data_IF_554209468211
#
_entry.id   IF_554209468211
#
_cell.length_a   1.000
_cell.length_b   1.000
_cell.length_c   1.000
_cell.angle_alpha   90.00
_cell.angle_beta   90.00
_cell.angle_gamma   90.00
#
_symmetry.space_group_name_H-M   'P 1'
#
loop_
_entity.id
_entity.type
_entity.pdbx_description
1 polymer ?
#
# COMPACT_ATOMS: atom_id res chain seq x y z
N UNK A 1 -4.31 6.57 -20.21
CA UNK A 1 -4.17 7.35 -19.26
C UNK A 1 -3.38 6.63 -17.66
N UNK A 2 -2.51 7.30 -17.49
CA UNK A 2 -1.58 6.35 -16.27
C UNK A 2 -2.28 7.08 -15.16
N UNK A 3 -3.17 6.32 -14.41
CA UNK A 3 -3.88 6.26 -13.16
C UNK A 3 -2.44 6.36 -12.60
N UNK A 4 -3.04 8.30 -11.78
CA UNK A 4 -1.92 8.83 -10.60
C UNK A 4 -2.01 8.51 -9.31
N UNK A 5 -2.93 7.62 -8.76
CA UNK A 5 -3.83 7.41 -7.54
C UNK A 5 -3.16 7.33 -6.33
N UNK A 6 -2.21 6.49 -6.65
CA UNK A 6 -1.01 5.66 -5.33
C UNK A 6 0.52 6.33 -5.99
N UNK A 7 0.76 7.19 -6.01
CA UNK A 7 2.33 7.64 -6.01
C UNK A 7 2.29 7.83 -4.43
N UNK A 8 2.89 6.33 -4.24
CA UNK A 8 3.62 6.70 -2.76
C UNK A 8 4.16 7.51 -2.22
N UNK A 9 4.23 8.56 -1.28
CA UNK A 9 5.05 9.62 -0.97
C UNK A 9 6.52 9.20 -0.51
N UNK A 10 7.10 9.65 -2.34
CA UNK A 10 8.17 9.67 -2.59
C UNK A 10 9.53 9.25 -1.17
N UNK A 11 10.33 8.40 -0.89
CA UNK A 11 10.89 8.29 0.37
C UNK A 11 11.59 9.87 1.02
N UNK A 12 12.20 10.63 -0.17
CA UNK A 12 12.44 12.04 -0.10
C UNK A 12 11.30 12.85 0.60
N UNK A 13 10.88 12.65 1.19
CA UNK A 13 9.35 13.97 1.19
C UNK A 13 9.70 14.09 2.61
N UNK A 14 9.84 13.15 3.38
CA UNK A 14 9.78 13.56 4.92
C UNK A 14 11.20 14.49 4.96
N UNK A 15 12.18 14.13 4.29
CA UNK A 15 13.44 14.74 4.28
C UNK A 15 13.23 16.23 3.99
N UNK A 16 12.62 16.34 2.68
CA UNK A 16 12.24 17.73 2.51
C UNK A 16 11.73 18.34 3.33
N UNK A 17 10.21 18.50 3.65
CA UNK A 17 9.53 18.71 4.75
C UNK A 17 10.30 19.12 5.65
N UNK A 18 11.18 18.46 6.40
CA UNK A 18 11.98 18.60 7.59
C UNK A 18 13.05 19.75 7.09
N UNK A 19 13.90 20.10 5.88
CA UNK A 19 14.35 21.17 5.74
C UNK A 19 13.67 22.35 5.61
N UNK A 20 12.35 22.04 5.12
CA UNK A 20 11.55 23.31 5.11
C UNK A 20 11.27 24.25 6.64
N UNK A 21 10.60 23.16 7.67
CA UNK A 21 10.72 23.82 8.76
C UNK A 21 12.13 24.72 9.28
N UNK A 22 13.15 24.11 8.99
CA UNK A 22 14.43 25.16 9.04
C UNK A 22 15.02 26.34 8.20
N UNK A 23 14.03 26.25 7.00
CA UNK A 23 14.83 27.74 6.43
C UNK A 23 13.41 28.29 5.27
N UNK A 24 12.18 27.73 5.34
CA UNK A 24 11.40 28.25 4.97
C UNK A 24 10.50 28.95 6.41
N UNK A 25 10.49 30.63 6.11
CA UNK A 25 9.79 30.87 7.18
C UNK A 25 8.28 30.58 7.40
N UNK A 26 8.01 30.94 8.82
CA UNK A 26 6.35 30.49 8.81
C UNK A 26 5.77 29.30 8.56
N UNK A 27 6.48 28.50 8.20
CA UNK A 27 6.37 26.97 8.07
C UNK A 27 5.62 25.96 9.04
N UNK A 28 4.66 25.92 9.10
CA UNK A 28 4.12 24.87 10.06
C UNK A 28 2.86 23.96 9.37
N UNK A 29 3.14 23.23 9.56
CA UNK A 29 2.20 21.39 9.63
C UNK A 29 0.93 21.58 10.41
N UNK A 30 0.77 22.52 11.30
CA UNK A 30 -0.51 22.29 12.28
C UNK A 30 -1.46 23.46 11.83
N UNK A 31 -1.47 24.30 10.29
CA UNK A 31 -2.66 25.02 9.50
C UNK A 31 -2.87 24.56 8.60
N UNK A 32 -3.74 24.58 7.76
CA UNK A 32 -4.41 23.87 6.52
C UNK A 32 -3.13 23.91 5.31
N UNK A 33 -3.42 22.86 4.76
CA UNK A 33 -4.12 21.41 4.34
C UNK A 33 -3.68 20.35 5.74
N UNK A 34 -2.10 20.94 6.38
CA UNK A 34 -1.46 19.78 6.51
C UNK A 34 -2.47 18.99 8.38
N UNK A 35 -3.42 20.17 8.82
CA UNK A 35 -4.15 19.41 9.80
C UNK A 35 -5.64 18.96 9.83
N UNK A 36 -5.58 18.61 8.25
CA UNK A 36 -6.84 17.82 7.64
C UNK A 36 -6.45 16.64 8.50
N UNK A 37 -7.92 16.05 9.07
CA UNK A 37 -8.05 14.57 9.52
C UNK A 37 -7.64 13.41 8.74
N UNK A 38 -7.80 13.24 7.59
CA UNK A 38 -7.03 12.35 6.14
C UNK A 38 -5.59 11.87 7.15
N UNK A 39 -4.79 13.02 7.53
CA UNK A 39 -3.42 13.22 7.36
C UNK A 39 -3.11 12.67 9.13
N UNK A 40 -4.32 12.24 10.19
CA UNK A 40 -3.52 11.90 10.94
C UNK A 40 -2.78 10.64 11.45
N UNK A 41 -3.23 9.53 10.67
CA UNK A 41 -2.26 8.48 10.90
C UNK A 41 -0.91 9.09 10.02
N UNK A 42 -0.77 9.66 9.40
CA UNK A 42 0.34 10.54 8.68
C UNK A 42 1.11 11.34 9.52
N UNK A 43 0.77 12.12 10.50
CA UNK A 43 1.59 13.20 11.22
C UNK A 43 2.55 13.17 11.66
N UNK A 44 3.16 11.95 11.67
CA UNK A 44 4.43 11.48 12.00
C UNK A 44 5.44 11.61 10.91
N UNK A 45 4.74 11.87 9.45
CA UNK A 45 5.82 12.35 8.81
C UNK A 45 5.69 13.67 7.91
N UNK A 46 4.74 14.16 8.73
CA UNK A 46 4.78 15.67 8.24
C UNK A 46 5.62 16.62 9.52
N UNK A 47 6.38 16.38 10.72
CA UNK A 47 7.05 16.52 11.45
C UNK A 47 8.56 15.90 11.30
N UNK A 48 9.65 16.79 11.83
CA UNK A 48 10.42 16.88 11.36
C UNK A 48 11.36 15.55 12.69
N UNK A 49 12.19 14.85 12.26
CA UNK A 49 12.76 14.11 12.85
C UNK A 49 14.05 14.34 13.59
N UNK A 50 14.26 14.52 15.28
CA UNK A 50 15.46 15.27 15.99
C UNK A 50 16.59 14.88 15.30
N UNK A 51 16.50 13.21 15.19
CA UNK A 51 17.93 12.35 14.48
C UNK A 51 18.11 12.95 12.93
N UNK A 52 17.19 13.44 12.10
CA UNK A 52 17.88 13.95 10.99
C UNK A 52 17.95 15.34 11.11
N UNK A 53 17.36 16.18 12.15
CA UNK A 53 18.21 17.49 12.31
C UNK A 53 19.20 17.68 12.62
N UNK A 54 19.90 16.55 13.92
CA UNK A 54 21.20 16.29 13.89
C UNK A 54 21.81 15.92 13.11
N UNK A 55 21.81 14.74 12.20
CA UNK A 55 22.54 14.46 11.37
C UNK A 55 22.70 15.91 10.22
N UNK A 56 21.85 16.25 9.30
CA UNK A 56 21.82 17.16 8.91
C UNK A 56 23.02 18.53 9.25
N UNK A 57 22.88 18.94 11.12
CA UNK A 57 23.44 20.11 11.60
C UNK A 57 25.16 19.22 11.48
N UNK A 58 25.20 17.71 12.03
CA UNK A 58 26.64 17.51 11.66
C UNK A 58 27.29 17.15 10.33
N UNK A 59 26.60 17.30 9.03
CA UNK A 59 27.09 16.84 8.42
C UNK A 59 27.44 18.59 7.68
N UNK A 60 26.66 19.46 7.72
CA UNK A 60 27.10 21.32 7.65
C UNK A 60 28.16 21.72 8.53
N UNK A 61 27.89 21.07 9.71
CA UNK A 61 29.01 21.71 10.55
C UNK A 61 30.16 20.39 11.36
N UNK A 62 30.83 19.71 10.55
CA UNK A 62 31.64 18.68 10.90
C UNK A 62 32.34 19.12 12.33
N UNK A 63 32.52 20.20 12.56
CA UNK A 63 33.10 20.24 14.31
C UNK A 63 31.97 19.85 15.36
N UNK A 64 30.45 19.63 14.85
CA UNK A 64 29.71 19.74 15.80
C UNK A 64 29.23 18.11 15.64
N UNK A 65 30.15 17.25 14.90
CA UNK A 65 30.29 15.61 15.03
C UNK A 65 30.01 15.20 16.41
N UNK A 66 29.18 14.09 16.66
CA UNK A 66 29.03 13.50 17.64
C UNK A 66 28.41 14.01 19.49
N UNK A 67 27.45 15.50 18.88
CA UNK A 67 27.07 15.95 19.84
C UNK A 67 25.82 15.68 20.39
N UNK A 68 25.51 15.67 21.74
CA UNK A 68 24.23 15.40 22.12
C UNK A 68 22.71 16.12 21.71
N UNK A 69 22.31 14.58 21.11
CA UNK A 69 20.96 14.88 20.68
C UNK A 69 20.24 16.02 21.45
N UNK A 70 19.51 17.37 21.12
CA UNK A 70 19.04 18.30 22.15
C UNK A 70 17.28 18.25 21.70
N UNK A 71 15.96 19.26 21.88
CA UNK A 71 15.09 18.99 21.41
C UNK A 71 14.63 19.89 19.94
N UNK A 72 13.66 19.15 19.29
CA UNK A 72 13.41 19.68 17.92
C UNK A 72 13.40 21.34 17.95
N UNK A 73 13.15 21.72 18.59
CA UNK A 73 12.95 23.23 18.58
C UNK A 73 14.52 23.70 18.74
N UNK A 74 15.28 23.70 19.46
CA UNK A 74 16.79 23.74 19.49
C UNK A 74 17.55 23.65 18.37
N UNK A 75 17.15 22.44 17.85
CA UNK A 75 17.66 22.13 16.36
C UNK A 75 17.21 23.15 15.27
N UNK A 76 16.13 23.47 15.19
CA UNK A 76 15.62 24.42 14.11
C UNK A 76 16.12 25.70 14.73
N UNK A 77 16.13 26.30 15.59
CA UNK A 77 17.16 27.51 16.02
C UNK A 77 18.29 27.93 15.16
N UNK A 78 19.19 26.28 15.62
CA UNK A 78 20.44 26.43 15.33
C UNK A 78 20.80 26.37 13.63
N UNK A 79 19.51 25.56 12.92
CA UNK A 79 19.57 25.61 11.43
C UNK A 79 19.47 26.73 10.91
N UNK A 80 18.71 27.33 11.73
CA UNK A 80 18.24 29.13 11.42
C UNK A 80 19.48 29.97 11.59
N UNK A 81 20.30 29.58 11.84
CA UNK A 81 21.52 30.53 12.28
C UNK A 81 22.26 31.08 10.73
N UNK A 82 22.79 32.18 10.80
CA UNK A 82 23.75 32.56 9.57
C UNK A 82 24.30 31.70 8.74
N UNK A 83 25.38 30.70 9.46
CA UNK A 83 26.59 30.15 9.01
C UNK A 83 25.69 28.30 8.25
N UNK A 84 24.42 28.16 8.75
CA UNK A 84 23.78 27.11 7.88
C UNK A 84 22.88 28.14 6.94
N UNK A 85 22.63 29.12 6.07
CA UNK A 85 22.06 28.85 5.43
C UNK A 85 21.83 28.44 3.81
N UNK A 86 21.27 28.16 3.65
CA UNK A 86 20.64 27.81 2.28
C UNK A 86 21.60 28.43 1.22
N UNK A 87 21.83 27.93 -0.05
CA UNK A 87 22.53 28.73 -1.11
C UNK A 87 21.03 29.17 -1.94
N UNK A 88 21.12 30.10 -2.68
CA UNK A 88 19.55 30.73 -3.36
C UNK A 88 18.87 29.76 -3.56
N UNK A 89 19.48 28.75 -4.73
CA UNK A 89 19.12 27.45 -5.98
C UNK A 89 18.22 27.15 -4.88
N UNK A 90 18.68 26.45 -3.51
CA UNK A 90 18.29 25.54 -2.99
C UNK A 90 16.92 26.11 -2.58
N UNK A 91 17.41 26.94 -1.74
CA UNK A 91 16.23 27.79 -1.35
C UNK A 91 14.29 27.35 -2.36
N UNK A 92 14.81 28.27 -3.15
CA UNK A 92 13.65 28.48 -4.40
C UNK A 92 13.74 26.82 -4.46
N UNK A 93 14.31 25.45 -4.62
CA UNK A 93 13.64 24.38 -4.59
C UNK A 93 12.50 23.88 -3.56
N UNK A 94 13.38 24.68 -2.29
CA UNK A 94 12.43 24.01 -1.42
C UNK A 94 10.91 25.01 -1.23
N UNK A 95 10.88 25.90 -1.32
CA UNK A 95 9.76 26.40 -1.90
C UNK A 95 9.06 25.94 -3.06
N UNK A 96 9.57 25.82 -4.24
CA UNK A 96 8.84 24.95 -5.34
C UNK A 96 8.21 23.75 -4.59
N UNK A 97 9.03 22.58 -4.09
CA UNK A 97 8.56 21.89 -3.74
C UNK A 97 7.49 22.02 -2.58
N UNK A 98 7.53 23.04 -1.40
CA UNK A 98 6.58 22.76 -0.26
C UNK A 98 4.94 23.34 -1.59
N UNK A 99 5.16 24.56 -2.31
CA UNK A 99 3.97 24.47 -2.92
C UNK A 99 3.71 23.47 -3.60
N UNK A 100 4.36 22.83 -4.00
CA UNK A 100 3.57 21.57 -4.70
C UNK A 100 3.44 20.30 -4.14
N UNK A 101 4.00 20.42 -2.44
CA UNK A 101 3.19 18.97 -1.71
C UNK A 101 2.03 19.66 -0.67
N UNK A 102 1.69 21.46 -0.89
CA UNK A 102 0.60 21.68 -0.05
C UNK A 102 -0.51 21.63 -1.53
N UNK A 103 -0.25 21.67 -2.89
CA UNK A 103 -1.21 21.30 -3.35
C UNK A 103 -1.47 19.75 -4.08
N UNK A 104 -0.61 18.99 -3.49
CA UNK A 104 -1.18 17.71 -3.47
C UNK A 104 -1.83 17.45 -2.26
N UNK A 105 -1.84 17.82 -1.09
CA UNK A 105 -2.41 17.74 0.11
C UNK A 105 -3.61 18.03 -0.45
N UNK A 106 -4.17 19.50 -1.05
CA UNK A 106 -5.28 19.89 -1.04
C UNK A 106 -5.76 19.26 -2.05
N UNK A 107 -5.26 18.20 -3.03
CA UNK A 107 -6.09 17.26 -3.61
C UNK A 107 -6.27 16.37 -3.30
N UNK A 108 -5.46 16.07 -2.31
CA UNK A 108 -5.97 14.10 -1.40
C UNK A 108 -7.38 14.92 -0.84
N UNK A 109 -7.31 15.55 0.01
CA UNK A 109 -8.73 16.53 0.63
C UNK A 109 -9.88 16.38 -0.12
N UNK A 110 -9.95 16.61 -1.56
CA UNK A 110 -11.13 17.19 -2.20
C UNK A 110 -10.92 15.72 -2.59
N UNK A 111 -10.22 14.77 -2.81
CA UNK A 111 -10.03 13.32 -3.77
C UNK A 111 -11.25 12.64 -2.55
N UNK A 112 -10.65 12.96 -1.27
CA UNK A 112 -11.23 12.09 -0.30
C UNK A 112 -12.53 12.26 0.14
N UNK A 113 -13.21 14.03 0.35
CA UNK A 113 -14.24 14.38 0.30
C UNK A 113 -15.77 14.10 -0.87
N UNK A 114 -14.58 13.73 -2.08
CA UNK A 114 -15.39 13.26 -2.92
C UNK A 114 -15.80 12.01 -3.01
N UNK A 115 -15.04 10.90 -2.35
CA UNK A 115 -15.43 9.72 -2.51
C UNK A 115 -16.26 9.65 -0.86
N UNK A 116 -16.30 10.47 -0.06
CA UNK A 116 -17.53 10.60 1.00
C UNK A 116 -18.51 10.97 0.67
N UNK A 117 -18.38 12.57 -0.33
CA UNK A 117 -19.75 12.24 -1.17
C UNK A 117 -20.15 11.56 -2.34
N UNK A 118 -19.48 10.53 -2.89
CA UNK A 118 -20.20 9.74 -3.88
C UNK A 118 -20.12 8.05 -3.25
N UNK A 119 -21.64 8.10 -3.08
CA UNK A 119 -22.53 6.41 -2.08
C UNK A 119 -21.78 6.43 -1.51
N UNK A 120 -22.15 5.62 -0.27
CA UNK A 120 -21.37 4.35 0.65
C UNK A 120 -21.07 3.51 -0.21
N UNK A 121 -19.71 3.23 0.26
CA UNK A 121 -18.97 2.29 -0.25
C UNK A 121 -19.65 1.07 0.05
N UNK A 122 -20.12 0.12 -0.44
CA UNK A 122 -20.52 -1.17 0.26
C UNK A 122 -19.80 -1.64 0.93
N UNK A 123 -19.91 -1.63 2.08
CA UNK A 123 -19.12 -2.55 3.50
C UNK A 123 -18.62 -3.90 2.43
N UNK A 124 -17.27 -4.17 2.02
CA UNK A 124 -16.80 -5.60 1.09
C UNK A 124 -17.19 -6.57 2.12
N UNK A 125 -18.41 -7.55 1.79
CA UNK A 125 -18.95 -8.67 2.72
C UNK A 125 -17.12 -8.76 4.20
N UNK A 126 -17.70 -8.99 5.08
CA UNK A 126 -16.15 -9.57 5.95
C UNK A 126 -16.10 -10.72 5.44
N UNK A 127 -15.07 -11.36 4.87
CA UNK A 127 -14.54 -12.55 4.43
C UNK A 127 -14.57 -13.49 5.49
N UNK A 128 -15.60 -14.92 5.60
CA UNK A 128 -15.93 -15.41 6.40
C UNK A 128 -14.83 -16.67 6.34
N UNK A 129 -14.79 -17.22 7.61
CA UNK A 129 -13.91 -18.79 7.63
C UNK A 129 -14.35 -19.41 6.39
N UNK A 130 -16.11 -19.72 5.73
CA UNK A 130 -16.30 -20.75 4.72
C UNK A 130 -15.56 -19.97 3.40
N UNK A 131 -15.63 -18.82 3.54
CA UNK A 131 -14.98 -18.05 2.06
C UNK A 131 -13.58 -18.22 1.77
N UNK A 132 -12.91 -18.28 2.76
CA UNK A 132 -11.45 -19.49 3.21
C UNK A 132 -11.34 -19.99 2.89
N UNK A 133 -12.34 -20.92 3.17
CA UNK A 133 -12.01 -22.42 3.06
C UNK A 133 -12.67 -23.05 1.83
N UNK A 134 -13.78 -22.25 1.33
CA UNK A 134 -13.91 -22.13 -0.59
C UNK A 134 -13.29 -22.11 -1.43
N UNK A 135 -12.41 -20.64 -0.85
CA UNK A 135 -11.15 -20.40 -1.68
C UNK A 135 -9.98 -21.31 -1.53
N UNK A 136 -9.63 -22.11 -0.79
CA UNK A 136 -8.50 -23.35 -0.77
C UNK A 136 -9.23 -24.22 -1.58
N UNK A 137 -10.45 -24.79 -1.64
CA UNK A 137 -10.64 -25.86 -2.77
C UNK A 137 -10.91 -25.38 -3.85
N UNK A 138 -11.11 -23.91 -3.77
CA UNK A 138 -10.95 -23.05 -5.75
C UNK A 138 -9.45 -23.50 -6.01
N UNK A 139 -8.53 -23.42 -5.14
CA UNK A 139 -7.15 -24.17 -5.67
C UNK A 139 -7.16 -24.98 -6.05
N UNK A 140 -7.76 -25.69 -5.78
CA UNK A 140 -7.66 -27.40 -5.81
C UNK A 140 -8.68 -27.61 -6.39
N UNK A 141 -9.44 -27.08 -7.02
CA UNK A 141 -9.87 -27.36 -8.31
C UNK A 141 -9.38 -28.23 -9.42
N UNK A 142 -10.23 -29.19 -9.71
CA UNK A 142 -9.46 -30.13 -10.86
C UNK A 142 -9.31 -29.07 -12.09
N UNK A 143 -10.11 -28.25 -12.23
CA UNK A 143 -9.59 -27.40 -13.07
C UNK A 143 -8.69 -25.89 -13.49
N UNK A 144 -8.72 -25.95 -11.98
CA UNK A 144 -7.50 -24.71 -11.04
C UNK A 144 -6.25 -25.37 -11.26
N UNK A 145 -6.12 -26.84 -10.76
CA UNK A 145 -5.01 -27.91 -10.94
C UNK A 145 -4.62 -27.97 -12.47
N UNK A 146 -5.38 -28.36 -13.45
CA UNK A 146 -4.82 -28.52 -14.93
C UNK A 146 -4.56 -27.14 -15.35
N UNK A 147 -4.70 -26.29 -15.42
CA UNK A 147 -4.38 -24.57 -15.72
C UNK A 147 -2.79 -24.42 -14.97
N UNK A 148 -2.89 -24.53 -13.74
CA UNK A 148 -1.57 -24.85 -13.45
C UNK A 148 -0.55 -25.62 -13.92
N UNK A 149 -0.85 -26.73 -14.59
CA UNK A 149 -0.02 -27.34 -15.25
C UNK A 149 -0.04 -26.81 -16.30
N UNK A 150 -0.68 -26.86 -17.23
CA UNK A 150 -0.67 -25.68 -18.44
C UNK A 150 0.06 -24.91 -18.34
N UNK A 151 0.38 -24.24 -17.02
CA UNK A 151 1.37 -22.72 -17.10
C UNK A 151 2.98 -23.37 -16.64
N UNK A 152 2.79 -24.52 -16.65
CA UNK A 152 4.53 -25.18 -16.85
C UNK A 152 4.80 -25.98 -18.30
N UNK A 153 3.88 -25.39 -18.95
CA UNK A 153 3.82 -26.47 -20.04
C UNK A 153 5.09 -25.05 -21.29
N UNK A 154 5.52 -25.42 -21.44
CA UNK A 154 6.34 -24.60 -23.14
C UNK A 154 5.18 -23.88 -23.89
N UNK A 155 5.12 -22.60 -23.44
CA UNK A 155 4.18 -21.74 -24.60
C UNK A 155 4.22 -21.94 -26.18
N UNK A 156 3.68 -22.07 -26.72
CA UNK A 156 3.61 -22.21 -28.41
C UNK A 156 3.52 -20.64 -28.53
N UNK A 157 4.07 -20.42 -29.82
CA UNK A 157 4.90 -19.30 -30.47
C UNK A 157 3.44 -18.46 -30.55
N UNK A 158 1.98 -19.21 -30.70
CA UNK A 158 0.81 -18.15 -30.82
C UNK A 158 0.11 -17.84 -29.14
N UNK A 159 0.36 -18.49 -28.27
CA UNK A 159 0.14 -17.98 -26.99
C UNK A 159 1.09 -16.80 -26.28
N UNK A 160 2.73 -17.01 -26.84
CA UNK A 160 3.37 -16.17 -26.50
C UNK A 160 2.74 -14.37 -27.17
N UNK A 161 2.19 -14.40 -28.21
CA UNK A 161 2.02 -13.79 -29.12
C UNK A 161 0.88 -12.95 -28.42
N UNK A 162 0.00 -13.50 -28.03
CA UNK A 162 -1.36 -13.73 -27.50
C UNK A 162 -1.39 -13.08 -25.89
N UNK A 163 -0.53 -12.62 -25.30
CA UNK A 163 0.06 -12.61 -24.05
C UNK A 163 -0.49 -11.50 -23.39
N UNK A 164 -0.50 -10.23 -24.15
CA UNK A 164 -0.96 -9.06 -24.14
C UNK A 164 -2.08 -8.67 -25.15
N UNK A 165 -2.33 -9.77 -25.08
CA UNK A 165 -4.08 -9.61 -26.04
C UNK A 165 -5.59 -9.97 -25.67
N UNK A 166 -6.93 -9.74 -25.98
CA UNK A 166 -8.04 -9.76 -25.40
C UNK A 166 -8.14 -11.55 -25.74
N UNK A 167 -6.87 -12.18 -26.58
CA UNK A 167 -7.57 -13.61 -26.89
C UNK A 167 -6.59 -14.05 -25.51
N UNK A 168 -5.64 -13.38 -24.83
CA UNK A 168 -5.31 -14.07 -23.95
C UNK A 168 -6.01 -15.17 -22.72
N UNK A 169 -5.65 -16.55 -23.43
CA UNK A 169 -5.95 -17.55 -22.05
C UNK A 169 -6.18 -17.11 -20.61
N UNK A 170 -7.12 -17.53 -20.09
CA UNK A 170 -7.30 -17.15 -18.52
C UNK A 170 -5.97 -17.44 -17.56
N UNK A 171 -5.39 -17.11 -16.93
CA UNK A 171 -4.02 -17.35 -16.24
C UNK A 171 -4.62 -18.37 -14.96
N UNK A 172 -4.03 -19.19 -13.98
CA UNK A 172 -4.56 -19.61 -13.26
C UNK A 172 -4.60 -18.87 -12.04
N UNK A 173 -4.50 -17.78 -12.11
CA UNK A 173 -5.46 -17.22 -10.63
C UNK A 173 -6.79 -16.99 -11.23
N UNK A 174 -6.72 -16.11 -11.98
CA UNK A 174 -8.40 -15.98 -13.04
C UNK A 174 -9.36 -17.17 -13.09
N UNK A 175 -8.56 -18.42 -13.64
CA UNK A 175 -9.64 -19.45 -13.32
C UNK A 175 -10.23 -19.69 -12.38
N UNK A 176 -8.91 -19.77 -10.47
CA UNK A 176 -9.52 -20.10 -9.76
C UNK A 176 -10.69 -18.77 -8.67
N UNK A 177 -10.50 -17.29 -9.92
CA UNK A 177 -11.62 -16.76 -9.32
C UNK A 177 -12.49 -16.99 -10.12
N UNK A 178 -12.64 -17.54 -11.28
CA UNK A 178 -13.62 -17.73 -11.75
C UNK A 178 -14.22 -19.20 -11.06
N UNK A 179 -13.60 -20.02 -10.98
CA UNK A 179 -14.12 -20.96 -10.53
C UNK A 179 -15.05 -21.04 -8.53
N UNK A 180 -14.71 -20.03 -7.81
CA UNK A 180 -14.80 -19.42 -6.61
C UNK A 180 -15.95 -18.69 -6.79
N UNK A 181 -16.34 -18.12 -7.89
CA UNK A 181 -17.47 -17.01 -8.08
C UNK A 181 -18.29 -17.83 -8.92
N UNK A 182 -18.55 -19.43 -8.80
CA UNK A 182 -19.33 -19.83 -9.53
C UNK A 182 -20.31 -20.10 -8.60
N UNK A 183 -21.64 -19.90 -9.00
CA UNK A 183 -22.72 -20.09 -7.80
C UNK A 183 -23.26 -21.36 -8.03
N UNK A 184 -23.20 -22.46 -8.98
CA UNK A 184 -23.20 -23.30 -9.25
C UNK A 184 -22.45 -24.52 -8.63
N UNK A 185 -21.34 -24.11 -8.67
CA UNK A 185 -20.09 -24.78 -7.86
C UNK A 185 -20.63 -24.67 -6.23
N UNK A 186 -19.94 -26.04 -5.74
CA UNK A 186 -20.82 -26.45 -4.31
C UNK A 186 -19.99 -27.56 -4.01
N UNK A 187 -18.38 -26.90 -3.70
CA UNK A 187 -17.56 -27.98 -2.80
C UNK A 187 -18.31 -28.20 -1.37
N UNK A 188 -17.46 -29.13 -1.49
CA UNK A 188 -17.32 -29.78 0.52
C UNK A 188 -16.61 -29.92 0.68
N UNK A 189 -15.84 -29.70 1.98
CA UNK A 189 -14.73 -29.40 2.74
C UNK A 189 -14.82 -31.18 3.37
N UNK A 190 -13.26 -31.99 3.25
CA UNK A 190 -13.24 -32.81 3.53
C UNK A 190 -12.96 -33.20 4.99
N UNK A 191 -13.58 -34.18 5.62
CA UNK A 191 -13.55 -34.23 7.30
C UNK A 191 -12.38 -34.15 7.45
N UNK A 192 -11.72 -33.20 8.07
CA UNK A 192 -10.20 -33.15 8.94
C UNK A 192 -10.23 -33.02 10.29
N UNK A 193 -10.86 -34.17 10.92
CA UNK A 193 -10.87 -34.20 12.86
C UNK A 193 -9.21 -34.37 13.05
N UNK A 194 -8.20 -34.54 12.67
CA UNK A 194 -7.01 -34.39 13.37
C UNK A 194 -6.21 -32.94 13.58
N UNK A 195 -7.38 -31.84 13.14
CA UNK A 195 -6.83 -30.68 12.54
C UNK A 195 -7.53 -29.83 13.43
N UNK A 196 -8.56 -29.39 13.24
CA UNK A 196 -9.49 -28.54 14.41
C UNK A 196 -11.01 -29.51 14.39
N UNK A 197 -11.97 -29.19 15.82
CA UNK A 197 -12.46 -29.98 15.63
C UNK A 197 -13.97 -29.76 14.97
N UNK A 198 -13.83 -28.18 14.32
CA UNK A 198 -15.38 -27.59 13.58
C UNK A 198 -15.05 -28.21 11.87
N UNK A 199 -13.64 -28.90 11.88
CA UNK A 199 -13.49 -29.61 10.51
C UNK A 199 -13.87 -31.26 10.69
N UNK A 200 -14.60 -31.63 11.92
CA UNK A 200 -14.44 -32.98 12.10
C UNK A 200 -15.14 -33.65 11.57
N UNK A 201 -16.60 -32.76 10.66
CA UNK A 201 -17.99 -33.43 9.82
C UNK A 201 -17.89 -32.60 8.49
N UNK A 202 -17.77 -33.43 7.26
CA UNK A 202 -17.27 -32.96 6.16
C UNK A 202 -18.62 -31.52 6.01
N UNK A 203 -18.83 -30.64 5.23
CA UNK A 203 -19.30 -29.60 5.58
C UNK A 203 -19.68 -28.86 3.92
N UNK A 204 -20.57 -28.53 3.48
CA UNK A 204 -20.90 -27.52 1.90
C UNK A 204 -20.03 -26.09 2.52
N UNK A 205 -19.57 -25.76 1.11
CA UNK A 205 -18.87 -24.59 1.18
C UNK A 205 -19.77 -23.95 0.21
N UNK A 206 -21.29 -23.07 0.46
CA UNK A 206 -21.92 -22.67 -0.80
C UNK A 206 -21.17 -21.16 -0.97
N UNK A 207 -21.63 -20.66 -2.17
CA UNK A 207 -20.96 -19.21 -2.31
C UNK A 207 -22.02 -17.96 -2.02
N UNK A 208 -21.39 -17.11 -0.97
CA UNK A 208 -21.96 -16.39 0.10
C UNK A 208 -21.99 -15.45 -0.75
N UNK A 209 -22.06 -13.60 -0.36
CA UNK A 209 -22.05 -12.30 -0.70
C UNK A 209 -20.76 -12.27 -1.01
N UNK A 210 -19.38 -12.34 -0.72
CA UNK A 210 -17.76 -11.94 -0.87
C UNK A 210 -17.98 -12.63 -2.48
N UNK A 211 -17.26 -12.07 -2.97
CA UNK A 211 -16.95 -12.37 -4.68
C UNK A 211 -15.32 -12.14 -4.34
N UNK A 212 -14.43 -13.02 -4.95
CA UNK A 212 -12.97 -12.13 -5.36
C UNK A 212 -13.07 -12.14 -7.03
N UNK A 213 -11.34 -11.49 -6.92
CA UNK A 213 -10.89 -11.17 -8.30
C UNK A 213 -9.61 -11.93 -8.62
N UNK A 214 -8.92 -11.46 -9.32
CA UNK A 214 -7.62 -12.58 -9.86
C UNK A 214 -6.83 -12.07 -9.04
N UNK A 215 -6.75 -10.47 -9.19
CA UNK A 215 -5.69 -9.89 -8.47
C UNK A 215 -6.04 -10.50 -6.40
N UNK A 216 -6.90 -10.95 -6.16
CA UNK A 216 -7.52 -11.21 -4.64
C UNK A 216 -6.61 -12.67 -4.22
N UNK A 217 -7.38 -13.88 -5.56
CA UNK A 217 -6.59 -14.83 -5.35
C UNK A 217 -5.36 -15.34 -5.53
N UNK A 218 -4.57 -14.47 -6.11
CA UNK A 218 -3.17 -13.71 -6.26
C UNK A 218 -2.28 -13.38 -4.97
N UNK A 219 -2.92 -12.61 -4.21
CA UNK A 219 -2.22 -12.30 -3.11
C UNK A 219 -2.87 -12.86 -1.91
N UNK A 220 -3.85 -13.95 -1.81
CA UNK A 220 -4.13 -15.06 -1.15
C UNK A 220 -3.53 -16.07 -1.09
N UNK A 221 -3.07 -16.23 -2.22
CA UNK A 221 -2.04 -17.52 -2.38
C UNK A 221 -0.67 -17.33 -1.63
N UNK A 222 -0.09 -15.68 -1.87
CA UNK A 222 1.01 -15.65 -1.73
C UNK A 222 1.35 -15.37 0.06
N UNK A 223 -0.32 -15.16 0.92
CA UNK A 223 -0.34 -15.32 1.88
C UNK A 223 -0.19 -16.55 2.39
N UNK A 224 -0.81 -17.29 1.67
CA UNK A 224 -0.48 -18.75 2.22
C UNK A 224 0.76 -19.48 2.26
N UNK A 225 1.40 -19.21 0.91
CA UNK A 225 3.05 -19.52 0.88
C UNK A 225 3.52 -19.08 2.20
N UNK A 226 3.32 -17.69 2.39
CA UNK A 226 4.24 -16.72 3.44
C UNK A 226 3.86 -17.55 4.94
N UNK A 227 2.91 -18.21 5.16
CA UNK A 227 2.78 -18.94 6.47
C UNK A 227 3.93 -20.33 6.76
N UNK A 228 3.54 -20.76 5.84
CA UNK A 228 4.46 -21.86 4.98
C UNK A 228 5.95 -22.30 5.23
N UNK A 229 6.83 -20.72 5.48
CA UNK A 229 7.86 -20.08 5.41
C UNK A 229 8.34 -19.52 7.01
N UNK A 230 7.75 -19.70 7.79
CA UNK A 230 7.72 -19.61 9.14
C UNK A 230 8.35 -20.80 9.76
#
# INVERSE_FOLDING_TARGET
MEDHSRREPSKKSPILLTLCFAYIPDFSTDVPPYNHKIFDNRKRQHKPSRTFLKNEIERRKPSLKGYKIRSTTYLLQMMGEDEFQLPHVDMQYLRRFISNYKAGCARSIVDADTAASTTPTPVSPRITMDDRLRMIEAFLSDEAKTRLASTQAKLSRQELDARNSEVAENDYFETVSKVFNDETWNPSLTSLPYLHPDLEVARRLPLKEYRTTRGRAKEKYQEMLGILRK
#
